data_IF_623160695897
#
_entry.id   IF_623160695897
#
_cell.length_a   1.000
_cell.length_b   1.000
_cell.length_c   1.000
_cell.angle_alpha   90.00
_cell.angle_beta   90.00
_cell.angle_gamma   90.00
#
_symmetry.space_group_name_H-M   'P 1'
#
loop_
_entity.id
_entity.type
_entity.pdbx_description
1 polymer ?
#
# COMPACT_ATOMS: atom_id res chain seq x y z
N UNK A 1 -34.71 92.63 53.31
CA UNK A 1 -34.80 94.03 52.79
C UNK A 1 -34.81 93.98 51.08
N UNK A 2 -35.29 94.63 50.05
CA UNK A 2 -37.40 94.46 50.11
C UNK A 2 -37.33 93.92 48.76
N UNK A 3 -38.81 93.69 48.49
CA UNK A 3 -39.49 93.63 47.49
C UNK A 3 -38.97 95.20 46.45
N UNK A 4 -39.69 95.36 45.34
CA UNK A 4 -41.10 95.43 44.72
C UNK A 4 -41.78 94.46 43.10
N UNK A 5 -42.52 93.91 43.02
CA UNK A 5 -44.11 94.48 42.41
C UNK A 5 -44.23 94.80 41.19
N UNK A 6 -45.14 94.66 40.20
CA UNK A 6 -45.91 94.98 39.63
C UNK A 6 -45.40 94.07 37.93
N UNK A 7 -46.98 94.00 37.51
CA UNK A 7 -47.84 94.22 36.92
C UNK A 7 -48.63 93.19 35.94
N UNK A 8 -49.98 93.23 36.03
CA UNK A 8 -50.92 92.44 34.99
C UNK A 8 -51.52 92.66 33.90
N UNK A 9 -51.65 91.27 33.14
CA UNK A 9 -52.71 91.32 32.32
C UNK A 9 -53.03 92.03 30.85
N UNK A 10 -53.65 91.81 29.80
CA UNK A 10 -54.31 90.70 29.02
C UNK A 10 -54.58 90.07 28.00
N UNK A 11 -55.44 89.00 27.86
CA UNK A 11 -56.11 88.40 26.60
C UNK A 11 -56.28 88.81 25.37
N UNK A 12 -56.04 88.43 24.38
CA UNK A 12 -56.90 88.19 22.90
C UNK A 12 -56.59 87.10 22.22
N UNK A 13 -57.74 86.34 21.81
CA UNK A 13 -58.32 85.06 20.80
C UNK A 13 -58.44 85.43 19.33
N UNK A 14 -58.12 85.20 18.46
CA UNK A 14 -58.68 84.23 17.16
C UNK A 14 -58.59 86.07 15.96
N UNK A 15 -58.53 85.03 14.64
CA UNK A 15 -58.66 84.14 14.41
C UNK A 15 -58.15 83.98 13.04
N UNK A 16 -57.75 82.25 12.08
CA UNK A 16 -57.50 81.64 11.42
C UNK A 16 -57.61 81.69 9.86
N UNK A 17 -56.69 81.38 8.90
CA UNK A 17 -56.27 81.32 7.91
C UNK A 17 -56.45 80.50 6.79
N UNK A 18 -57.88 80.05 5.88
CA UNK A 18 -57.59 78.69 5.08
C UNK A 18 -56.80 78.68 4.43
N UNK A 19 -56.50 77.48 4.18
CA UNK A 19 -56.63 76.01 3.07
C UNK A 19 -55.37 76.61 2.02
N UNK A 20 -55.02 75.17 1.66
CA UNK A 20 -54.29 74.65 -0.37
C UNK A 20 -52.84 74.63 0.05
N UNK A 21 -52.03 73.42 0.28
CA UNK A 21 -51.01 72.74 -0.08
C UNK A 21 -51.13 71.01 0.04
N UNK A 22 -51.77 70.67 -0.96
CA UNK A 22 -51.60 69.44 -1.34
C UNK A 22 -50.66 69.10 -2.28
N UNK A 23 -49.79 68.72 -1.36
CA UNK A 23 -48.38 68.06 -2.16
C UNK A 23 -48.77 66.78 -2.74
N UNK A 24 -47.62 66.38 -3.95
CA UNK A 24 -47.84 65.55 -4.09
C UNK A 24 -47.58 64.18 -3.49
N UNK A 25 -48.65 63.29 -3.39
CA UNK A 25 -48.41 62.06 -2.55
C UNK A 25 -47.02 61.28 -3.19
N UNK A 26 -45.72 61.25 -2.11
CA UNK A 26 -44.70 60.15 -2.41
C UNK A 26 -45.16 58.92 -2.01
N UNK A 27 -46.35 58.60 -2.51
CA UNK A 27 -46.64 57.01 -1.87
C UNK A 27 -45.94 56.09 -3.02
N UNK A 28 -45.58 56.62 -4.20
CA UNK A 28 -44.90 55.08 -4.78
C UNK A 28 -43.22 55.47 -4.25
N UNK A 29 -42.54 56.43 -3.93
CA UNK A 29 -41.39 56.54 -3.84
C UNK A 29 -40.74 55.44 -2.67
N UNK A 30 -41.37 55.75 -1.86
CA UNK A 30 -41.44 55.06 -0.36
C UNK A 30 -41.08 53.14 -0.82
N UNK A 31 -42.49 52.59 -1.56
CA UNK A 31 -42.31 51.56 -2.40
C UNK A 31 -41.31 51.26 -2.77
N UNK A 32 -40.66 52.02 -3.90
CA UNK A 32 -39.63 51.37 -4.73
C UNK A 32 -38.91 51.30 -4.02
N UNK A 33 -38.42 52.59 -2.64
CA UNK A 33 -36.98 51.93 -2.21
C UNK A 33 -36.83 50.79 -0.87
N UNK A 34 -38.41 50.57 -0.56
CA UNK A 34 -38.67 48.99 0.01
C UNK A 34 -38.30 48.36 -0.52
N UNK A 35 -38.52 48.51 -1.96
CA UNK A 35 -38.44 46.74 -2.48
C UNK A 35 -37.01 46.82 -3.52
N UNK A 36 -36.55 48.11 -3.45
CA UNK A 36 -35.22 48.00 -3.86
C UNK A 36 -34.17 47.12 -2.78
N UNK A 37 -34.60 47.94 -1.23
CA UNK A 37 -34.06 47.28 -0.04
C UNK A 37 -34.01 46.40 0.03
N UNK A 38 -35.03 45.69 0.09
CA UNK A 38 -35.33 43.98 -0.29
C UNK A 38 -35.24 43.21 -0.97
N UNK A 39 -34.90 43.72 -1.76
CA UNK A 39 -34.41 42.82 -3.17
C UNK A 39 -32.68 42.75 -3.15
N UNK A 40 -32.06 43.68 -2.62
CA UNK A 40 -30.57 43.85 -2.43
C UNK A 40 -30.18 43.18 -0.90
N UNK A 41 -31.25 43.36 -0.48
CA UNK A 41 -30.77 42.51 1.39
C UNK A 41 -31.15 40.59 0.85
N UNK A 42 -31.77 40.12 0.20
CA UNK A 42 -32.02 38.84 -0.42
C UNK A 42 -31.03 38.75 -1.04
N UNK A 43 -30.20 39.23 -2.19
CA UNK A 43 -29.47 39.21 -2.88
C UNK A 43 -28.29 38.79 -2.08
N UNK A 44 -27.67 39.53 -1.25
CA UNK A 44 -26.56 39.17 -0.16
C UNK A 44 -27.04 38.36 1.08
N UNK A 45 -27.78 38.12 1.12
CA UNK A 45 -28.50 36.96 2.34
C UNK A 45 -28.75 35.68 1.68
N UNK A 46 -28.74 35.84 0.48
CA UNK A 46 -28.67 34.49 -0.27
C UNK A 46 -27.14 34.03 -0.54
N UNK A 47 -26.29 35.20 -1.10
CA UNK A 47 -24.67 34.77 -1.46
C UNK A 47 -24.47 34.59 -0.09
N UNK A 48 -24.47 35.18 1.27
CA UNK A 48 -23.84 34.69 2.47
C UNK A 48 -24.49 33.05 2.66
N UNK A 49 -25.74 32.75 2.29
CA UNK A 49 -26.05 31.55 2.40
C UNK A 49 -25.81 30.31 2.05
N UNK A 50 -24.87 31.05 0.28
CA UNK A 50 -24.57 29.94 -0.44
C UNK A 50 -23.08 29.52 0.22
N UNK A 51 -21.93 30.50 0.27
CA UNK A 51 -20.90 30.55 0.91
C UNK A 51 -20.32 30.26 1.80
N UNK A 52 -21.58 29.91 2.83
CA UNK A 52 -21.49 29.45 4.74
C UNK A 52 -21.45 27.97 4.30
N UNK A 53 -22.67 27.68 3.13
CA UNK A 53 -22.36 26.46 3.08
C UNK A 53 -21.44 25.48 2.43
N UNK A 54 -20.93 26.33 1.03
CA UNK A 54 -19.84 25.78 1.15
C UNK A 54 -18.89 25.82 1.56
N UNK A 55 -18.14 27.00 2.38
CA UNK A 55 -17.46 26.51 3.24
C UNK A 55 -17.66 25.92 4.19
N UNK A 56 -18.88 25.14 5.11
CA UNK A 56 -18.91 24.31 6.07
C UNK A 56 -18.67 23.01 5.59
N UNK A 57 -18.92 22.76 3.85
CA UNK A 57 -18.95 21.80 3.37
C UNK A 57 -17.17 21.42 2.96
N UNK A 58 -16.53 22.42 2.93
CA UNK A 58 -15.11 22.51 2.93
C UNK A 58 -14.51 22.33 4.12
N UNK A 59 -14.73 22.49 5.24
CA UNK A 59 -14.42 22.37 6.74
C UNK A 59 -15.15 21.39 6.94
N UNK A 60 -15.79 20.26 6.54
CA UNK A 60 -16.20 18.58 6.85
C UNK A 60 -14.86 18.22 5.92
N UNK A 61 -15.06 18.22 4.27
CA UNK A 61 -14.06 17.91 3.67
C UNK A 61 -12.80 17.35 4.09
N UNK A 62 -12.17 18.89 4.54
CA UNK A 62 -10.36 19.03 5.16
C UNK A 62 -10.98 17.90 6.65
N UNK A 63 -11.59 18.11 7.75
CA UNK A 63 -11.79 17.31 8.23
C UNK A 63 -12.09 15.64 8.07
N UNK A 64 -12.57 15.35 7.49
CA UNK A 64 -12.55 14.18 6.80
C UNK A 64 -11.73 13.49 6.52
N UNK A 65 -10.97 14.22 5.43
CA UNK A 65 -9.29 14.37 4.76
C UNK A 65 -8.39 14.16 5.58
N UNK A 66 -8.36 14.67 7.21
CA UNK A 66 -7.06 14.26 8.24
C UNK A 66 -7.59 12.39 8.58
N UNK A 67 -8.77 12.45 8.78
CA UNK A 67 -9.48 11.36 9.97
C UNK A 67 -9.38 10.47 8.42
N UNK A 68 -9.02 10.01 7.09
CA UNK A 68 -9.10 9.54 6.31
C UNK A 68 -7.38 8.77 6.23
N UNK A 69 -6.97 10.04 6.23
CA UNK A 69 -5.12 10.00 6.38
C UNK A 69 -4.82 9.19 7.43
N UNK A 70 -4.98 9.84 8.88
CA UNK A 70 -4.79 8.53 9.73
C UNK A 70 -5.25 7.02 9.77
N UNK A 71 -6.53 7.01 9.42
CA UNK A 71 -7.12 5.46 9.24
C UNK A 71 -6.45 5.04 8.06
N UNK A 72 -6.02 5.07 7.05
CA UNK A 72 -4.97 4.64 5.99
C UNK A 72 -3.39 4.78 6.76
N UNK A 73 -2.45 5.41 7.47
CA UNK A 73 -1.93 5.37 8.42
C UNK A 73 -1.88 4.11 9.36
N UNK A 74 -2.77 3.90 9.93
CA UNK A 74 -3.06 2.68 11.19
C UNK A 74 -3.11 1.61 10.41
N UNK A 75 -3.83 1.73 8.94
CA UNK A 75 -3.94 0.48 8.28
C UNK A 75 -2.24 0.17 8.21
N UNK A 76 -1.46 0.65 7.73
CA UNK A 76 -0.05 0.65 7.33
C UNK A 76 0.88 0.36 8.88
N UNK A 77 0.45 1.07 9.91
CA UNK A 77 0.82 0.15 11.01
C UNK A 77 0.82 -0.94 11.87
N UNK A 78 -0.95 -1.57 11.46
CA UNK A 78 -1.20 -2.78 11.57
C UNK A 78 -0.59 -3.63 10.60
N UNK A 79 -0.26 -3.76 9.42
CA UNK A 79 0.15 -4.51 8.79
C UNK A 79 1.75 -4.86 8.74
N UNK A 80 2.58 -3.52 9.15
CA UNK A 80 3.89 -3.57 9.76
C UNK A 80 3.44 -4.64 10.90
N UNK A 81 2.79 -4.54 12.01
CA UNK A 81 2.31 -5.56 13.41
C UNK A 81 2.95 -7.11 12.27
N UNK A 82 1.72 -7.23 11.39
CA UNK A 82 1.28 -8.53 10.84
C UNK A 82 2.36 -9.05 10.62
N UNK A 83 3.46 -8.42 9.64
CA UNK A 83 4.79 -8.56 9.05
C UNK A 83 5.57 -9.33 9.75
N UNK A 84 5.84 -8.33 11.22
CA UNK A 84 7.07 -8.71 12.19
C UNK A 84 6.15 -10.04 12.77
N UNK A 85 4.80 -10.14 12.74
CA UNK A 85 4.57 -11.06 13.98
C UNK A 85 4.52 -12.63 12.94
N UNK A 86 4.45 -12.39 11.28
CA UNK A 86 4.78 -13.34 10.35
C UNK A 86 6.51 -13.96 10.43
N UNK A 87 7.23 -12.69 10.87
CA UNK A 87 8.61 -13.54 11.21
C UNK A 87 9.18 -14.16 11.97
N UNK A 88 8.17 -13.79 13.25
CA UNK A 88 8.43 -14.85 14.77
C UNK A 88 8.02 -16.11 14.15
N UNK A 89 6.52 -16.48 13.20
CA UNK A 89 6.22 -16.82 13.20
C UNK A 89 7.36 -18.29 12.39
N UNK A 90 7.39 -17.73 11.73
CA UNK A 90 8.79 -18.27 10.34
C UNK A 90 9.74 -18.73 10.88
N UNK A 91 10.32 -18.09 12.38
CA UNK A 91 11.57 -18.88 12.94
C UNK A 91 11.01 -20.01 14.24
N UNK A 92 9.86 -19.74 14.24
CA UNK A 92 9.75 -21.05 15.26
C UNK A 92 9.16 -22.02 14.47
N UNK A 93 9.92 -23.38 14.18
CA UNK A 93 9.70 -24.67 13.93
C UNK A 93 8.25 -25.15 14.20
N UNK A 94 7.43 -25.32 13.92
CA UNK A 94 5.87 -25.84 14.00
C UNK A 94 6.27 -27.15 13.58
N UNK A 95 6.16 -28.25 14.20
CA UNK A 95 5.78 -29.50 13.89
C UNK A 95 5.00 -29.65 13.13
N UNK A 96 5.35 -30.34 11.58
CA UNK A 96 4.53 -31.02 10.87
C UNK A 96 3.06 -31.66 11.34
N UNK A 97 1.77 -31.01 10.86
CA UNK A 97 0.83 -31.80 11.39
C UNK A 97 0.59 -32.59 11.06
N UNK A 98 1.25 -33.62 9.99
CA UNK A 98 1.27 -35.01 9.40
C UNK A 98 2.21 -35.97 10.62
N UNK A 99 3.34 -34.87 11.31
CA UNK A 99 4.02 -35.92 12.64
C UNK A 99 3.18 -35.52 13.92
N UNK A 100 2.19 -34.38 14.28
CA UNK A 100 1.27 -34.47 14.97
C UNK A 100 0.15 -35.63 14.86
N UNK A 101 -0.68 -35.43 13.42
CA UNK A 101 -1.46 -36.35 13.09
C UNK A 101 -1.12 -37.87 13.59
N UNK A 102 0.25 -38.58 12.85
CA UNK A 102 0.88 -39.32 13.24
C UNK A 102 1.11 -40.12 14.68
N UNK A 103 1.81 -38.86 15.57
CA UNK A 103 2.04 -39.41 16.89
C UNK A 103 0.33 -39.71 17.60
N UNK A 104 -0.89 -38.38 17.32
CA UNK A 104 -2.12 -38.43 17.56
C UNK A 104 -3.01 -40.25 17.14
N UNK A 105 -2.47 -40.70 15.73
CA UNK A 105 -2.72 -41.83 15.46
C UNK A 105 -2.05 -43.68 15.56
N UNK A 106 -0.88 -42.87 17.01
CA UNK A 106 -0.59 -44.15 17.52
C UNK A 106 0.85 -45.19 16.45
N UNK A 107 0.91 -44.63 15.47
CA UNK A 107 2.20 -45.55 14.49
C UNK A 107 3.66 -45.08 15.10
N UNK A 108 4.03 -45.71 15.89
CA UNK A 108 5.09 -45.70 16.29
C UNK A 108 5.75 -47.06 15.64
N UNK A 109 5.66 -47.02 14.52
CA UNK A 109 6.87 -48.06 13.59
C UNK A 109 6.90 -48.05 12.19
N UNK A 110 8.16 -47.12 12.34
CA UNK A 110 9.10 -46.98 11.20
C UNK A 110 10.51 -46.14 11.46
N UNK A 111 11.26 -46.93 12.21
CA UNK A 111 12.67 -46.22 12.44
C UNK A 111 13.29 -46.43 11.00
N UNK A 112 13.54 -45.23 10.16
CA UNK A 112 14.03 -45.14 9.28
C UNK A 112 13.74 -43.44 8.45
N UNK A 113 14.24 -42.67 8.53
CA UNK A 113 14.13 -41.26 8.06
C UNK A 113 13.47 -40.74 8.94
N UNK A 114 14.16 -39.73 10.19
CA UNK A 114 13.64 -38.75 10.43
C UNK A 114 12.88 -37.56 9.92
N UNK A 115 11.73 -37.52 9.44
CA UNK A 115 10.81 -36.63 9.09
C UNK A 115 11.19 -35.07 9.23
N UNK A 116 12.53 -34.93 8.44
CA UNK A 116 13.33 -33.20 9.12
C UNK A 116 11.67 -32.05 9.32
N UNK A 117 11.72 -31.38 10.68
CA UNK A 117 10.51 -30.49 10.22
C UNK A 117 10.49 -29.89 9.24
N UNK A 118 9.77 -30.15 8.48
CA UNK A 118 9.40 -28.83 7.07
C UNK A 118 8.42 -27.87 8.34
N UNK A 119 8.90 -26.86 9.00
CA UNK A 119 8.19 -25.39 9.38
C UNK A 119 7.22 -25.33 8.35
N UNK A 120 5.75 -25.23 8.76
CA UNK A 120 4.90 -24.69 7.45
C UNK A 120 5.21 -23.55 7.12
N UNK A 121 5.72 -23.29 5.78
CA UNK A 121 5.46 -22.26 5.36
C UNK A 121 3.83 -21.28 5.03
N UNK A 122 3.63 -20.73 6.26
CA UNK A 122 2.50 -20.19 6.48
C UNK A 122 2.73 -18.73 5.57
N UNK A 123 2.07 -18.25 5.06
CA UNK A 123 2.07 -16.59 4.39
C UNK A 123 0.50 -16.23 5.32
N UNK A 124 0.81 -15.44 6.24
CA UNK A 124 -0.44 -14.80 7.29
C UNK A 124 -0.74 -13.89 6.78
N UNK A 125 0.14 -13.27 6.43
CA UNK A 125 -0.43 -11.65 5.11
C UNK A 125 -1.58 -11.79 3.94
N UNK A 126 -0.97 -13.13 3.78
CA UNK A 126 -2.18 -13.68 2.19
C UNK A 126 -3.63 -13.95 3.17
N UNK A 127 -4.05 -13.95 4.05
CA UNK A 127 -5.24 -14.86 5.28
C UNK A 127 -5.55 -13.50 5.68
N UNK A 128 -5.09 -12.74 6.25
CA UNK A 128 -5.39 -12.08 7.32
C UNK A 128 -5.71 -11.22 6.29
N UNK A 129 -7.22 -10.61 6.53
CA UNK A 129 -7.81 -9.12 6.33
C UNK A 129 -7.28 -7.82 6.78
N UNK A 130 -6.28 -7.37 6.71
CA UNK A 130 -5.54 -6.38 7.41
C UNK A 130 -7.09 -5.08 7.31
N UNK A 131 -8.24 -5.15 8.27
CA UNK A 131 -9.10 -3.76 8.32
C UNK A 131 -9.74 -3.08 10.01
N UNK A 132 -10.44 -2.14 9.72
CA UNK A 132 -10.88 -1.53 10.75
C UNK A 132 -11.29 -2.63 11.57
N UNK A 133 -12.08 -3.36 10.85
CA UNK A 133 -12.99 -4.57 11.83
C UNK A 133 -11.56 -5.64 12.79
N UNK A 134 -11.15 -5.88 12.23
CA UNK A 134 -9.33 -6.63 13.33
C UNK A 134 -8.91 -5.71 13.85
N UNK A 135 -8.49 -4.46 14.02
CA UNK A 135 -8.22 -3.42 14.49
C UNK A 135 -9.36 -3.46 16.18
N UNK A 136 -10.51 -3.30 15.83
CA UNK A 136 -11.75 -3.00 16.67
C UNK A 136 -11.75 -3.93 17.27
N UNK A 137 -10.97 -5.60 17.05
CA UNK A 137 -11.50 -7.39 17.42
C UNK A 137 -10.52 -7.31 18.16
N UNK A 138 -9.20 -6.91 17.98
CA UNK A 138 -7.99 -6.93 18.23
C UNK A 138 -7.64 -6.32 19.41
N UNK A 139 -8.29 -5.43 19.90
CA UNK A 139 -9.08 -4.08 21.28
C UNK A 139 -10.09 -4.70 22.01
N UNK A 140 -10.04 -5.70 22.79
CA UNK A 140 -11.15 -5.94 23.78
C UNK A 140 -11.33 -4.69 24.68
N UNK A 141 -12.58 -3.76 23.94
CA UNK A 141 -13.19 -3.00 24.82
C UNK A 141 -13.45 -3.33 26.30
N UNK A 142 -12.95 -3.54 27.33
CA UNK A 142 -13.25 -3.96 28.68
C UNK A 142 -14.44 -3.04 29.19
N UNK A 143 -15.25 -2.53 28.40
CA UNK A 143 -16.47 -1.82 29.06
C UNK A 143 -17.81 -2.26 28.40
N UNK A 144 -18.32 -3.11 27.29
CA UNK A 144 -19.34 -3.08 26.98
C UNK A 144 -19.89 -4.83 26.31
N UNK A 145 -19.85 -5.57 27.62
CA UNK A 145 -20.64 -6.16 27.22
C UNK A 145 -22.08 -6.47 28.31
N UNK A 146 -23.25 -6.55 27.59
CA UNK A 146 -24.64 -6.59 28.53
C UNK A 146 -24.31 -7.90 28.71
N UNK A 147 -23.50 -8.69 29.35
CA UNK A 147 -23.71 -10.03 29.62
C UNK A 147 -24.89 -10.12 30.61
N UNK A 148 -25.64 -10.99 30.45
CA UNK A 148 -27.01 -11.31 30.53
C UNK A 148 -27.01 -12.72 31.35
N UNK A 149 -25.99 -13.03 31.51
CA UNK A 149 -26.11 -14.62 32.08
C UNK A 149 -24.35 -14.47 33.39
N UNK A 150 -24.54 -14.07 34.48
CA UNK A 150 -23.42 -14.32 35.72
C UNK A 150 -24.42 -14.60 36.39
N UNK A 151 -24.06 -15.45 37.20
CA UNK A 151 -24.20 -16.35 38.63
C UNK A 151 -24.14 -14.95 39.71
N UNK A 152 -25.54 -15.39 40.20
CA UNK A 152 -25.60 -14.11 41.02
C UNK A 152 -24.54 -14.10 42.33
N UNK A 153 -23.56 -12.88 41.83
CA UNK A 153 -22.51 -12.50 43.23
C UNK A 153 -23.25 -12.14 44.25
N UNK A 154 -22.57 -12.80 45.45
CA UNK A 154 -23.09 -12.94 46.93
C UNK A 154 -23.33 -11.62 47.57
N UNK A 155 -23.58 -11.23 48.19
CA UNK A 155 -24.05 -9.45 48.56
C UNK A 155 -23.28 -9.34 49.67
N UNK A 156 -21.95 -8.63 49.08
CA UNK A 156 -21.46 -8.09 50.63
C UNK A 156 -22.08 -6.97 51.21
N UNK A 157 -21.97 -7.87 52.36
CA UNK A 157 -22.24 -6.53 53.34
C UNK A 157 -22.64 -4.77 53.27
N UNK A 158 -23.13 -4.30 53.18
CA UNK A 158 -23.33 -2.77 53.18
C UNK A 158 -23.63 -2.53 54.95
N UNK A 159 -22.08 -2.16 55.24
CA UNK A 159 -22.19 -1.59 56.65
C UNK A 159 -20.65 -1.30 57.02
N UNK A 160 -20.01 -0.66 56.21
CA UNK A 160 -18.90 0.53 56.93
C UNK A 160 -19.42 2.07 56.54
N UNK A 161 -19.77 2.71 57.91
CA UNK A 161 -20.32 3.99 57.66
C UNK A 161 -19.19 4.78 58.15
N UNK A 162 -18.22 4.51 57.02
CA UNK A 162 -17.05 5.53 56.65
C UNK A 162 -16.49 6.71 55.74
N UNK A 163 -17.27 6.04 54.59
CA UNK A 163 -17.47 6.22 53.47
C UNK A 163 -18.71 6.48 52.73
N UNK A 164 -19.63 7.75 53.18
CA UNK A 164 -21.29 7.93 53.01
C UNK A 164 -20.44 9.16 51.65
N UNK A 165 -20.13 8.66 50.74
CA UNK A 165 -19.95 9.58 49.21
C UNK A 165 -21.36 9.87 49.14
N UNK A 166 -21.98 10.90 49.77
CA UNK A 166 -23.41 11.78 48.99
C UNK A 166 -22.70 12.83 48.61
N UNK A 167 -21.91 13.04 47.56
CA UNK A 167 -22.26 14.43 46.63
C UNK A 167 -22.44 13.69 45.52
N UNK A 168 -23.57 14.68 45.18
CA UNK A 168 -23.74 14.25 43.48
C UNK A 168 -23.36 13.95 42.95
N UNK A 169 -23.05 13.21 41.70
CA UNK A 169 -22.24 13.18 40.78
C UNK A 169 -22.46 14.02 39.89
N UNK A 170 -21.41 14.91 39.58
CA UNK A 170 -22.02 16.60 39.17
C UNK A 170 -21.91 16.21 37.58
N UNK A 171 -22.63 16.68 37.02
CA UNK A 171 -22.81 16.10 35.39
C UNK A 171 -21.61 16.71 34.49
N UNK A 172 -20.67 17.41 35.05
CA UNK A 172 -19.39 17.31 34.25
C UNK A 172 -18.63 16.30 34.29
N UNK A 173 -18.65 15.93 35.74
CA UNK A 173 -17.74 14.34 35.86
C UNK A 173 -17.99 13.30 35.12
N UNK A 174 -19.95 13.43 34.67
CA UNK A 174 -20.68 12.26 33.74
C UNK A 174 -19.84 12.22 32.06
N UNK A 175 -20.25 13.63 31.79
CA UNK A 175 -19.45 14.47 30.44
C UNK A 175 -18.33 13.83 30.30
N UNK A 176 -17.38 14.37 30.91
CA UNK A 176 -15.93 13.66 30.73
C UNK A 176 -15.74 12.01 31.22
N UNK A 177 -16.13 11.39 31.76
CA UNK A 177 -16.22 10.37 31.72
C UNK A 177 -17.11 9.42 30.49
N UNK A 178 -17.85 10.25 30.06
CA UNK A 178 -18.52 9.94 28.31
C UNK A 178 -17.21 10.26 27.65
N UNK A 179 -16.52 11.28 27.68
CA UNK A 179 -16.51 12.17 26.52
C UNK A 179 -14.29 10.84 26.83
N UNK A 180 -14.32 10.55 27.93
CA UNK A 180 -13.39 9.24 28.06
C UNK A 180 -13.51 8.29 27.78
N UNK A 181 -14.47 7.76 27.43
CA UNK A 181 -15.49 6.82 27.10
C UNK A 181 -15.18 6.35 25.60
N UNK A 182 -15.95 7.63 24.88
CA UNK A 182 -15.32 8.65 23.46
C UNK A 182 -14.34 7.89 23.36
N UNK A 183 -13.03 8.30 23.95
CA UNK A 183 -11.89 8.10 23.48
C UNK A 183 -11.00 6.73 24.15
N UNK A 184 -12.18 5.26 24.00
CA UNK A 184 -11.72 4.05 24.27
C UNK A 184 -10.92 3.75 22.92
N UNK A 185 -9.97 2.91 22.89
CA UNK A 185 -8.90 2.16 21.71
C UNK A 185 -10.15 1.70 20.80
N UNK A 186 -10.34 2.11 19.68
CA UNK A 186 -11.99 1.33 18.99
C UNK A 186 -12.97 2.31 18.67
N UNK A 187 -13.10 3.21 19.21
CA UNK A 187 -14.44 4.23 19.36
C UNK A 187 -14.01 5.18 18.12
N UNK A 188 -13.22 5.24 17.10
CA UNK A 188 -13.12 5.71 16.32
C UNK A 188 -13.79 5.68 14.84
N UNK A 189 -14.09 7.10 14.47
CA UNK A 189 -15.21 7.29 12.89
C UNK A 189 -14.34 6.91 11.84
N UNK A 190 -14.80 6.31 11.12
CA UNK A 190 -14.30 5.81 9.44
C UNK A 190 -13.94 4.35 9.72
N UNK A 191 -13.36 3.93 8.55
CA UNK A 191 -12.24 2.52 8.15
C UNK A 191 -11.12 2.75 7.40
N UNK A 192 -10.36 1.50 7.20
CA UNK A 192 -9.53 1.22 6.51
C UNK A 192 -9.30 0.32 6.16
N UNK A 193 -8.90 -0.21 5.07
CA UNK A 193 -8.61 -1.40 4.33
C UNK A 193 -6.90 -1.25 3.71
N UNK A 194 -5.94 -2.35 4.56
CA UNK A 194 -4.87 -2.95 3.84
C UNK A 194 -4.69 -3.61 3.37
N UNK A 195 -3.99 -3.81 2.00
CA UNK A 195 -3.64 -4.80 1.22
C UNK A 195 -1.90 -5.29 1.31
N UNK A 196 -1.86 -6.12 1.12
CA UNK A 196 -0.15 -6.24 1.68
C UNK A 196 0.26 -7.54 0.35
N UNK A 197 1.38 -6.84 -0.64
CA UNK A 197 2.20 -7.67 -1.75
C UNK A 197 2.98 -7.88 -1.20
N UNK A 198 3.92 -8.73 -1.57
CA UNK A 198 5.04 -9.41 -1.49
C UNK A 198 6.00 -8.50 -2.83
N UNK A 199 6.89 -7.69 -2.51
CA UNK A 199 8.02 -7.72 -3.41
C UNK A 199 9.17 -8.70 -4.37
N UNK A 200 9.46 -9.42 -3.73
CA UNK A 200 10.28 -10.71 -4.09
C UNK A 200 9.79 -11.94 -4.88
N UNK A 201 8.35 -11.85 -4.94
CA UNK A 201 7.63 -12.63 -6.12
C UNK A 201 7.65 -11.87 -7.62
N UNK A 202 8.20 -10.27 -7.59
CA UNK A 202 8.69 -9.46 -8.71
C UNK A 202 10.03 -10.07 -9.02
N UNK A 203 10.54 -9.58 -10.28
CA UNK A 203 11.70 -9.32 -10.88
C UNK A 203 12.21 -8.04 -10.44
N UNK A 204 13.40 -8.39 -9.83
CA UNK A 204 14.15 -7.03 -9.16
C UNK A 204 15.00 -6.52 -10.37
N UNK A 205 14.85 -5.57 -10.66
CA UNK A 205 16.11 -4.91 -11.29
C UNK A 205 17.25 -4.75 -11.24
N UNK A 206 17.53 -4.52 -9.82
CA UNK A 206 19.06 -4.03 -9.20
C UNK A 206 19.65 -5.79 -9.37
N UNK A 207 19.26 -5.99 -9.26
CA UNK A 207 20.11 -7.76 -9.74
C UNK A 207 20.88 -8.21 -10.52
N UNK A 208 20.48 -7.17 -12.20
CA UNK A 208 21.29 -6.52 -13.33
C UNK A 208 22.54 -6.61 -12.82
N UNK A 209 22.54 -5.12 -11.40
CA UNK A 209 23.77 -4.35 -11.35
C UNK A 209 24.67 -5.62 -10.62
N UNK A 210 24.07 -6.91 -10.07
CA UNK A 210 25.16 -7.81 -8.90
C UNK A 210 26.21 -8.03 -9.75
N UNK A 211 26.83 -9.41 -8.89
CA UNK A 211 27.67 -9.91 -9.23
C UNK A 211 27.28 -10.94 -10.09
N UNK A 212 27.75 -11.08 -10.85
CA UNK A 212 27.84 -12.42 -12.54
C UNK A 212 27.04 -12.92 -12.11
N UNK A 213 27.11 -14.09 -10.79
CA UNK A 213 25.97 -15.44 -10.24
C UNK A 213 24.54 -14.88 -9.76
N UNK A 214 24.36 -13.95 -10.21
CA UNK A 214 23.14 -13.12 -10.05
C UNK A 214 22.51 -12.00 -11.08
N UNK A 215 23.38 -11.19 -11.62
CA UNK A 215 23.17 -11.17 -12.87
C UNK A 215 22.73 -11.96 -14.06
N UNK A 216 23.48 -12.77 -14.44
CA UNK A 216 22.65 -13.10 -15.75
C UNK A 216 21.98 -13.70 -15.52
N UNK A 217 21.59 -14.82 -14.25
CA UNK A 217 19.91 -15.60 -14.11
C UNK A 217 18.89 -14.01 -14.47
N UNK A 218 19.02 -12.86 -13.50
CA UNK A 218 17.99 -11.91 -13.87
C UNK A 218 18.19 -11.69 -15.32
N UNK A 219 18.79 -11.15 -15.85
CA UNK A 219 18.97 -10.64 -17.50
C UNK A 219 18.19 -11.75 -18.13
N UNK A 220 18.72 -13.18 -18.08
CA UNK A 220 17.89 -14.12 -18.88
C UNK A 220 16.39 -14.31 -18.67
N UNK A 221 16.10 -13.72 -17.49
CA UNK A 221 14.49 -14.03 -17.20
C UNK A 221 13.85 -12.52 -17.57
N UNK A 222 14.74 -11.54 -17.68
CA UNK A 222 14.52 -9.98 -18.16
C UNK A 222 14.13 -10.33 -19.98
N UNK A 223 15.23 -11.27 -20.15
CA UNK A 223 15.21 -11.56 -21.52
C UNK A 223 13.85 -12.31 -21.75
N UNK A 224 13.97 -13.76 -21.39
CA UNK A 224 12.29 -14.58 -20.96
C UNK A 224 11.24 -13.60 -21.35
N UNK A 225 11.03 -12.58 -20.57
CA UNK A 225 9.95 -12.33 -20.38
C UNK A 225 9.49 -11.07 -21.36
N UNK A 226 10.29 -10.04 -21.66
CA UNK A 226 10.34 -9.37 -22.44
C UNK A 226 10.09 -9.94 -23.94
N UNK A 227 10.87 -10.53 -24.20
CA UNK A 227 10.91 -11.50 -25.40
C UNK A 227 9.91 -12.90 -26.06
N UNK A 228 8.47 -12.24 -25.10
CA UNK A 228 7.89 -13.57 -25.45
C UNK A 228 6.94 -12.83 -26.61
N UNK A 229 7.01 -13.56 -27.26
CA UNK A 229 5.81 -13.66 -28.59
C UNK A 229 4.76 -12.47 -28.32
N UNK A 230 4.28 -12.73 -27.67
CA UNK A 230 2.72 -12.26 -26.81
C UNK A 230 2.70 -10.59 -27.08
N UNK A 231 4.02 -9.65 -26.86
CA UNK A 231 4.65 -8.96 -26.81
C UNK A 231 5.51 -8.07 -27.91
N UNK A 232 5.87 -9.12 -28.60
CA UNK A 232 6.94 -8.65 -30.48
C UNK A 232 6.09 -7.38 -30.59
N UNK A 233 4.76 -7.10 -30.73
CA UNK A 233 4.56 -5.97 -31.08
C UNK A 233 4.74 -4.11 -29.97
N UNK A 234 5.17 -4.53 -29.03
CA UNK A 234 5.99 -3.61 -28.40
C UNK A 234 7.55 -2.79 -28.81
N UNK A 235 7.72 -3.84 -30.08
CA UNK A 235 9.24 -3.64 -29.84
C UNK A 235 8.95 -3.27 -31.87
N UNK A 236 8.03 -3.48 -32.40
CA UNK A 236 7.92 -2.81 -33.93
C UNK A 236 7.75 -1.71 -34.09
N UNK A 237 7.57 -0.96 -33.67
CA UNK A 237 7.51 0.59 -33.36
C UNK A 237 8.25 1.73 -32.98
N UNK A 238 8.19 2.67 -33.48
CA UNK A 238 9.22 3.62 -32.39
C UNK A 238 8.82 4.13 -31.69
N UNK A 239 9.44 4.45 -30.86
CA UNK A 239 8.77 5.52 -29.52
C UNK A 239 8.45 6.48 -29.82
N UNK A 240 8.22 7.53 -28.94
CA UNK A 240 7.54 9.42 -28.65
C UNK A 240 9.05 9.87 -29.13
N UNK A 241 10.16 8.99 -28.93
CA UNK A 241 11.37 9.71 -29.24
C UNK A 241 12.24 9.55 -30.50
N UNK A 242 11.21 8.87 -31.29
CA UNK A 242 11.26 8.18 -32.24
C UNK A 242 12.94 7.26 -32.51
N UNK A 243 12.42 6.20 -31.21
CA UNK A 243 13.69 4.88 -31.66
C UNK A 243 13.05 3.95 -31.31
N UNK A 244 13.74 3.23 -32.06
CA UNK A 244 12.84 1.30 -32.12
C UNK A 244 14.34 0.96 -30.97
N UNK A 245 13.10 0.66 -29.52
CA UNK A 245 14.44 -0.26 -28.95
C UNK A 245 13.89 -1.64 -29.07
N UNK A 246 15.05 -2.47 -28.25
CA UNK A 246 14.73 -3.62 -28.49
C UNK A 246 14.68 -4.07 -26.98
N UNK A 247 14.18 -5.84 -26.63
CA UNK A 247 14.23 -6.40 -25.59
C UNK A 247 15.40 -6.15 -24.72
N UNK A 248 16.83 -6.40 -25.86
CA UNK A 248 18.25 -6.82 -24.78
C UNK A 248 18.53 -5.05 -24.84
N UNK A 249 18.10 -4.24 -25.44
CA UNK A 249 18.85 -2.70 -25.36
C UNK A 249 17.99 -2.17 -23.96
N UNK A 250 16.82 -2.57 -23.53
CA UNK A 250 16.00 -1.62 -22.92
C UNK A 250 16.59 -2.77 -21.40
N UNK A 251 16.58 -3.37 -21.19
CA UNK A 251 17.99 -4.52 -20.27
C UNK A 251 18.50 -4.00 -20.06
N UNK A 252 19.35 -3.68 -21.26
CA UNK A 252 21.00 -3.16 -20.68
C UNK A 252 20.78 -1.68 -20.40
N UNK A 253 20.25 -0.66 -20.94
CA UNK A 253 19.49 0.46 -20.33
C UNK A 253 19.43 0.47 -19.13
N UNK A 254 18.61 -0.29 -18.55
CA UNK A 254 18.01 -0.52 -16.94
C UNK A 254 19.26 -0.85 -16.34
N UNK A 255 20.15 -1.29 -16.62
CA UNK A 255 21.30 -1.68 -15.85
C UNK A 255 21.92 -0.43 -16.05
N UNK A 256 22.38 0.62 -17.39
CA UNK A 256 23.44 1.61 -17.17
C UNK A 256 22.78 2.88 -16.35
N UNK A 257 21.71 2.85 -16.58
CA UNK A 257 20.56 3.60 -15.60
C UNK A 257 20.95 3.53 -14.19
N UNK A 258 21.59 2.39 -13.41
CA UNK A 258 21.62 1.97 -12.34
C UNK A 258 22.70 1.76 -11.53
N UNK A 259 23.97 1.90 -12.31
CA UNK A 259 25.46 1.41 -12.09
C UNK A 259 26.17 2.46 -11.79
N UNK A 260 27.28 2.89 -11.15
CA UNK A 260 28.29 3.86 -10.75
C UNK A 260 29.45 3.72 -12.20
N UNK A 261 28.82 3.67 -13.03
CA UNK A 261 29.93 4.05 -14.43
C UNK A 261 29.63 4.87 -14.95
N UNK A 262 29.77 5.44 -16.45
CA UNK A 262 29.18 6.04 -17.37
C UNK A 262 29.33 5.05 -19.11
N UNK A 263 29.79 3.55 -18.79
CA UNK A 263 29.92 3.41 -19.75
C UNK A 263 29.14 1.97 -20.33
N UNK A 264 28.55 2.08 -21.49
CA UNK A 264 27.43 1.24 -21.62
C UNK A 264 27.76 0.11 -22.17
N UNK A 265 26.83 -0.57 -21.03
CA UNK A 265 27.42 -2.23 -20.77
C UNK A 265 26.66 -3.00 -22.01
N UNK A 266 27.22 -3.91 -22.19
CA UNK A 266 27.58 -5.82 -23.02
C UNK A 266 26.83 -6.42 -22.28
N UNK A 267 26.07 -7.43 -23.45
CA UNK A 267 25.92 -8.69 -22.82
C UNK A 267 27.14 -9.79 -23.53
N UNK A 268 27.57 -10.96 -22.25
CA UNK A 268 28.19 -11.98 -23.23
C UNK A 268 27.99 -13.31 -22.32
N UNK A 269 26.61 -14.00 -22.74
CA UNK A 269 25.99 -14.94 -21.96
C UNK A 269 27.20 -16.16 -22.15
N UNK A 270 28.44 -16.22 -22.69
CA UNK A 270 29.33 -17.34 -23.17
C UNK A 270 30.39 -17.46 -21.57
N UNK A 271 29.97 -15.94 -21.49
CA UNK A 271 31.46 -15.72 -20.15
C UNK A 271 31.06 -16.04 -18.66
N UNK A 272 31.72 -16.79 -18.01
CA UNK A 272 31.39 -17.31 -16.82
C UNK A 272 31.35 -16.23 -15.62
N UNK A 273 32.31 -15.80 -15.75
CA UNK A 273 33.37 -14.40 -14.71
C UNK A 273 32.53 -13.22 -14.95
N UNK A 274 32.58 -13.26 -16.44
CA UNK A 274 31.76 -11.50 -16.24
C UNK A 274 30.81 -11.44 -17.36
N UNK A 275 29.56 -11.59 -17.51
CA UNK A 275 28.61 -12.06 -18.17
C UNK A 275 28.02 -10.89 -18.74
N UNK A 276 28.30 -9.68 -18.07
CA UNK A 276 27.69 -8.23 -18.11
C UNK A 276 29.08 -7.00 -18.43
N UNK A 277 30.06 -6.91 -18.86
CA UNK A 277 31.31 -6.41 -19.31
C UNK A 277 30.30 -5.11 -19.48
N UNK A 278 31.22 -3.83 -19.14
CA UNK A 278 31.24 -2.94 -20.15
C UNK A 278 31.93 -2.26 -21.76
N UNK A 279 30.73 -2.03 -22.07
CA UNK A 279 30.71 -1.90 -23.67
C UNK A 279 31.69 -0.93 -24.08
N UNK A 280 31.91 -0.64 -25.14
CA UNK A 280 32.62 0.49 -25.71
C UNK A 280 31.65 1.99 -25.81
N UNK A 281 30.38 1.99 -25.66
CA UNK A 281 29.29 3.14 -25.81
C UNK A 281 29.37 4.17 -24.86
N UNK A 282 29.45 5.16 -24.88
CA UNK A 282 28.59 6.55 -23.89
C UNK A 282 27.30 6.04 -23.30
N UNK A 283 26.79 5.85 -22.29
CA UNK A 283 25.80 5.50 -21.36
C UNK A 283 24.72 6.81 -21.84
N UNK A 284 25.26 8.20 -21.64
CA UNK A 284 24.62 8.67 -22.28
C UNK A 284 24.08 9.42 -23.32
N UNK A 285 25.09 8.87 -24.03
CA UNK A 285 24.46 9.08 -25.77
C UNK A 285 22.81 9.06 -26.39
N UNK A 286 22.26 7.57 -25.64
CA UNK A 286 20.82 7.76 -26.67
C UNK A 286 20.07 8.56 -25.68
N UNK A 287 20.02 9.27 -24.22
CA UNK A 287 19.48 10.47 -24.05
C UNK A 287 19.76 12.15 -24.20
N UNK A 288 21.16 12.03 -24.98
CA UNK A 288 21.17 13.33 -25.08
C UNK A 288 20.27 13.80 -26.59
N UNK A 289 19.94 12.83 -27.22
CA UNK A 289 18.40 13.00 -28.09
C UNK A 289 17.30 13.33 -27.89
N UNK A 290 16.78 13.12 -26.59
CA UNK A 290 15.84 13.61 -25.88
C UNK A 290 15.13 14.93 -25.65
N UNK A 291 13.75 14.86 -25.73
CA UNK A 291 13.69 16.56 -25.42
C UNK A 291 12.67 16.82 -24.10
N UNK A 292 12.61 17.36 -23.13
CA UNK A 292 14.00 17.75 -23.02
C UNK A 292 15.21 16.71 -22.56
N UNK A 293 16.06 16.94 -22.67
CA UNK A 293 17.80 16.73 -22.53
C UNK A 293 18.00 15.63 -21.23
N UNK A 294 18.07 14.85 -20.54
CA UNK A 294 18.75 14.72 -19.44
C UNK A 294 19.85 13.21 -19.24
N UNK A 295 20.53 13.03 -18.38
CA UNK A 295 21.48 11.98 -18.12
C UNK A 295 21.33 10.93 -17.70
N UNK A 296 21.91 9.74 -17.80
CA UNK A 296 21.63 8.40 -16.86
C UNK A 296 21.84 9.02 -14.96
N UNK A 297 21.06 8.58 -14.11
CA UNK A 297 21.42 8.55 -12.87
C UNK A 297 22.29 8.47 -12.29
N UNK A 298 23.06 7.24 -12.93
CA UNK A 298 24.74 6.85 -12.49
C UNK A 298 23.64 6.23 -10.71
N UNK A 299 22.92 5.87 -10.54
CA UNK A 299 22.63 5.31 -9.29
C UNK A 299 21.29 4.61 -9.05
N UNK A 300 21.01 3.84 -7.99
CA UNK A 300 19.46 2.87 -7.82
C UNK A 300 18.77 3.90 -7.75
N UNK A 301 17.39 3.40 -7.93
CA UNK A 301 16.60 3.30 -8.93
C UNK A 301 15.89 4.20 -7.12
N UNK A 302 15.02 5.04 -7.06
CA UNK A 302 14.26 5.25 -5.79
C UNK A 302 12.87 4.99 -5.89
N UNK A 303 12.26 4.90 -7.15
CA UNK A 303 10.54 4.73 -7.25
C UNK A 303 10.46 3.38 -8.77
N UNK A 304 9.62 2.95 -8.86
CA UNK A 304 9.38 2.26 -9.57
C UNK A 304 8.61 3.39 -10.84
N UNK A 305 8.43 4.43 -10.77
CA UNK A 305 8.25 5.24 -11.86
C UNK A 305 9.23 5.87 -12.18
N UNK A 306 10.64 5.69 -11.48
CA UNK A 306 11.61 6.39 -12.53
C UNK A 306 12.06 5.03 -13.42
N UNK A 307 11.91 4.26 -13.78
CA UNK A 307 11.44 3.46 -15.12
C UNK A 307 11.62 4.35 -16.28
N UNK A 308 10.64 4.87 -16.66
CA UNK A 308 10.03 5.79 -17.43
C UNK A 308 10.97 6.75 -18.00
N UNK A 309 11.73 7.48 -17.20
CA UNK A 309 13.27 8.00 -17.80
C UNK A 309 14.05 6.89 -18.35
N UNK A 310 14.28 5.73 -18.27
CA UNK A 310 14.46 4.86 -19.02
C UNK A 310 15.14 4.72 -20.31
N UNK A 311 15.83 4.93 -21.19
CA UNK A 311 15.73 4.38 -22.90
C UNK A 311 14.95 3.15 -22.63
N UNK A 312 13.63 3.11 -24.37
CA UNK A 312 13.04 2.54 -24.42
C UNK A 312 12.01 2.01 -23.42
N UNK A 313 11.74 2.51 -22.36
CA UNK A 313 10.27 2.49 -21.63
C UNK A 313 9.68 3.40 -21.56
N UNK A 314 8.41 2.70 -22.12
CA UNK A 314 6.94 3.93 -22.39
C UNK A 314 5.87 3.54 -21.70
N UNK A 315 4.54 4.35 -21.88
CA UNK A 315 4.05 3.37 -21.48
C UNK A 315 3.02 2.12 -21.76
N UNK A 316 3.03 1.72 -22.69
CA UNK A 316 2.89 0.53 -23.42
C UNK A 316 3.91 -0.50 -22.24
N UNK A 317 5.01 -0.02 -22.37
CA UNK A 317 6.08 -1.26 -21.62
C UNK A 317 5.66 -1.20 -20.68
N UNK A 318 4.98 -0.19 -19.91
CA UNK A 318 5.05 0.23 -17.97
C UNK A 318 3.70 -0.74 -18.03
N UNK A 319 2.55 -0.39 -18.65
CA UNK A 319 1.24 -1.33 -18.93
C UNK A 319 1.53 -2.49 -18.99
N UNK A 320 2.62 -3.11 -19.66
CA UNK A 320 2.79 -4.47 -19.90
C UNK A 320 3.71 -5.64 -18.32
N UNK A 321 4.53 -4.53 -18.14
CA UNK A 321 5.40 -5.08 -17.29
C UNK A 321 5.67 -4.85 -16.01
N UNK A 322 5.19 -3.19 -15.49
CA UNK A 322 5.45 -2.65 -14.41
C UNK A 322 4.84 -3.67 -12.93
N UNK A 323 3.66 -4.46 -13.09
CA UNK A 323 3.02 -5.09 -12.22
C UNK A 323 3.76 -6.22 -11.79
N UNK A 324 5.17 -6.41 -12.65
CA UNK A 324 6.20 -7.63 -12.53
C UNK A 324 7.28 -6.71 -12.18
N UNK A 325 7.85 -5.80 -12.39
CA UNK A 325 9.23 -5.61 -11.68
C UNK A 325 8.98 -5.14 -10.55
N UNK A 326 10.27 -4.77 -9.94
CA UNK A 326 10.57 -3.98 -8.44
C UNK A 326 11.92 -3.47 -8.58
N UNK A 327 12.06 -2.42 -7.65
CA UNK A 327 13.28 -1.63 -7.45
C UNK A 327 13.80 -1.78 -5.88
N UNK A 328 12.61 -2.34 -4.74
CA UNK A 328 12.37 -2.21 -3.48
C UNK A 328 13.44 -3.19 -3.19
N UNK A 329 13.60 -4.45 -3.32
CA UNK A 329 14.29 -5.48 -2.44
C UNK A 329 15.94 -5.22 -2.31
N UNK A 330 16.64 -6.23 -1.57
CA UNK A 330 17.90 -6.01 -1.44
C UNK A 330 18.67 -6.63 -3.12
N UNK A 331 19.60 -5.77 -3.62
CA UNK A 331 20.69 -6.66 -4.45
C UNK A 331 20.59 -8.03 -4.94
N UNK A 332 20.75 -8.41 -3.41
CA UNK A 332 20.97 -10.30 -3.16
C UNK A 332 19.68 -10.62 -2.72
N UNK A 333 18.64 -10.10 -2.68
CA UNK A 333 17.50 -10.52 -2.05
C UNK A 333 16.81 -11.84 -3.34
N UNK A 334 16.62 -13.11 -3.21
CA UNK A 334 16.54 -13.99 -3.74
C UNK A 334 14.93 -13.71 -4.32
N UNK A 335 14.35 -14.47 -5.55
CA UNK A 335 13.32 -14.20 -6.15
C UNK A 335 12.62 -14.97 -5.46
N UNK A 336 11.33 -14.93 -4.81
CA UNK A 336 10.05 -15.69 -4.13
C UNK A 336 9.87 -16.67 -5.20
N UNK A 337 9.50 -17.84 -5.01
CA UNK A 337 9.10 -18.96 -5.62
C UNK A 337 7.33 -18.97 -5.32
N UNK A 338 6.89 -18.45 -4.45
CA UNK A 338 5.75 -18.74 -3.96
C UNK A 338 4.60 -17.44 -4.57
N UNK A 339 4.92 -17.30 -5.72
CA UNK A 339 4.28 -16.39 -6.71
C UNK A 339 2.62 -17.22 -6.91
N UNK A 340 1.74 -16.39 -7.56
CA UNK A 340 0.96 -16.81 -7.90
C UNK A 340 0.68 -15.98 -9.74
N UNK A 341 1.81 -15.52 -9.91
CA UNK A 341 1.28 -15.16 -11.51
C UNK A 341 2.31 -16.40 -12.49
N UNK A 342 1.45 -16.84 -13.10
CA UNK A 342 1.90 -17.99 -13.91
C UNK A 342 2.79 -17.61 -15.04
N UNK A 343 3.72 -16.40 -15.42
CA UNK A 343 4.88 -16.05 -15.88
C UNK A 343 5.99 -16.33 -14.80
N UNK A 344 5.86 -15.43 -13.61
CA UNK A 344 6.53 -15.26 -13.19
C UNK A 344 7.11 -16.91 -12.54
N UNK A 345 6.04 -17.69 -12.05
CA UNK A 345 6.40 -19.39 -12.20
C UNK A 345 6.66 -20.22 -12.64
N UNK A 346 6.90 -19.13 -14.06
CA UNK A 346 7.35 -20.07 -15.03
C UNK A 346 9.19 -19.53 -15.28
N UNK A 347 9.37 -18.26 -14.85
CA UNK A 347 10.47 -17.87 -14.94
C UNK A 347 11.36 -18.60 -13.56
N UNK A 348 10.65 -19.26 -12.51
CA UNK A 348 11.36 -19.54 -11.70
C UNK A 348 11.93 -20.95 -11.67
N UNK A 349 10.39 -21.52 -12.78
CA UNK A 349 10.82 -23.05 -12.99
C UNK A 349 12.16 -23.04 -14.11
N UNK A 350 12.32 -21.89 -14.93
CA UNK A 350 13.46 -22.02 -16.22
C UNK A 350 14.43 -21.53 -15.25
N UNK A 351 14.68 -20.61 -14.13
CA UNK A 351 15.86 -21.04 -13.26
C UNK A 351 16.25 -22.02 -12.80
N UNK A 352 15.19 -22.75 -12.52
CA UNK A 352 15.95 -23.84 -11.50
C UNK A 352 16.39 -24.91 -12.52
N UNK A 353 16.22 -25.13 -13.82
CA UNK A 353 16.62 -25.65 -14.66
C UNK A 353 17.90 -25.91 -15.29
N UNK A 354 18.46 -26.57 -15.61
CA UNK A 354 19.93 -27.07 -15.93
C UNK A 354 20.37 -25.90 -17.46
N UNK A 355 20.82 -24.62 -16.87
CA UNK A 355 21.42 -23.83 -18.21
C UNK A 355 22.51 -25.02 -19.38
N UNK A 356 23.05 -25.60 -18.57
CA UNK A 356 23.96 -26.29 -19.64
C UNK A 356 23.28 -27.64 -20.54
N UNK A 357 21.93 -28.07 -19.74
CA UNK A 357 21.08 -28.82 -20.93
C UNK A 357 19.50 -28.10 -20.97
N UNK A 358 19.64 -27.21 -21.83
CA UNK A 358 18.41 -26.78 -21.78
C UNK A 358 17.29 -27.94 -22.28
N UNK A 359 16.12 -28.05 -21.72
CA UNK A 359 15.56 -29.19 -21.94
C UNK A 359 13.89 -27.96 -23.04
N UNK A 360 14.18 -28.32 -23.92
CA UNK A 360 13.57 -26.97 -25.31
C UNK A 360 11.81 -27.59 -24.92
N UNK A 361 10.82 -28.68 -23.71
CA UNK A 361 9.90 -28.03 -23.25
C UNK A 361 9.36 -27.12 -22.71
N UNK A 362 10.52 -26.59 -22.13
CA UNK A 362 10.50 -25.58 -21.42
C UNK A 362 9.83 -24.26 -21.87
N UNK A 363 10.31 -24.39 -23.52
CA UNK A 363 9.65 -23.28 -24.23
C UNK A 363 7.76 -23.61 -24.62
N UNK A 364 8.10 -25.22 -24.40
CA UNK A 364 6.43 -25.38 -24.90
C UNK A 364 5.47 -25.32 -24.02
N UNK A 365 4.73 -23.47 -24.45
CA UNK A 365 3.52 -23.49 -23.28
C UNK A 365 2.63 -24.56 -22.44
N UNK A 366 2.32 -25.48 -23.37
CA UNK A 366 1.33 -26.22 -23.32
C UNK A 366 2.36 -27.00 -21.89
N UNK A 367 3.33 -27.45 -21.87
CA UNK A 367 4.44 -28.51 -20.73
C UNK A 367 4.13 -27.71 -19.54
N UNK A 368 4.81 -26.21 -19.95
CA UNK A 368 5.22 -25.21 -19.19
C UNK A 368 3.30 -25.20 -18.17
N UNK A 369 2.79 -24.94 -18.66
CA UNK A 369 1.35 -24.41 -17.78
C UNK A 369 1.21 -25.69 -16.76
N UNK A 370 0.96 -27.31 -17.77
CA UNK A 370 0.93 -28.52 -17.04
C UNK A 370 1.53 -28.32 -15.59
N UNK A 371 3.21 -27.85 -15.66
CA UNK A 371 4.05 -28.05 -14.44
C UNK A 371 3.74 -27.02 -13.97
N UNK A 372 2.85 -25.64 -13.99
CA UNK A 372 2.57 -25.01 -13.15
C UNK A 372 1.60 -25.18 -12.20
N UNK A 373 0.37 -26.00 -13.20
CA UNK A 373 -0.72 -26.47 -12.60
C UNK A 373 -0.38 -27.73 -11.16
N UNK A 374 0.54 -28.24 -11.12
CA UNK A 374 1.16 -29.62 -10.64
C UNK A 374 1.64 -28.57 -9.66
N UNK A 375 2.37 -27.53 -9.84
CA UNK A 375 3.12 -26.91 -8.51
C UNK A 375 2.00 -25.98 -7.83
N UNK A 376 1.03 -25.59 -8.46
CA UNK A 376 -0.21 -25.04 -7.86
C UNK A 376 -0.46 -26.00 -7.04
N UNK A 377 -1.37 -26.90 -7.48
CA UNK A 377 -2.20 -28.09 -6.57
C UNK A 377 -1.07 -28.89 -5.77
N UNK A 378 -0.17 -28.44 -5.97
CA UNK A 378 0.83 -28.99 -4.53
C UNK A 378 0.59 -28.30 -3.40
N UNK A 379 0.72 -27.02 -3.29
CA UNK A 379 0.71 -25.75 -2.30
C UNK A 379 -0.38 -26.04 -1.57
N UNK A 380 -1.73 -27.15 -2.57
CA UNK A 380 -3.42 -27.22 -1.82
C UNK A 380 -3.84 -25.64 -1.73
N UNK A 381 -3.63 -24.84 -0.46
CA UNK A 381 -4.15 -23.12 -0.44
C UNK A 381 -2.44 -22.32 -0.50
N UNK A 382 -3.20 -21.50 -1.17
CA UNK A 382 -2.41 -20.13 -1.64
C UNK A 382 -1.40 -19.68 -0.72
N UNK A 383 -2.36 -19.67 1.05
CA UNK A 383 -1.60 -19.16 2.52
C UNK A 383 -0.46 -20.23 2.54
N UNK A 384 0.04 -21.48 2.00
CA UNK A 384 1.15 -22.39 2.61
C UNK A 384 1.99 -22.46 0.95
N UNK A 385 3.11 -21.85 1.61
CA UNK A 385 4.01 -21.37 0.65
C UNK A 385 5.02 -22.92 0.53
N UNK A 386 5.80 -23.24 -0.39
CA UNK A 386 6.00 -24.30 -1.10
C UNK A 386 7.55 -24.16 -0.17
N UNK A 387 8.40 -25.07 0.24
CA UNK A 387 10.09 -24.88 0.40
C UNK A 387 10.35 -25.24 -0.62
N UNK A 388 12.04 -24.69 -0.97
CA UNK A 388 12.68 -24.57 -2.22
C UNK A 388 13.41 -26.17 -2.08
N UNK A 389 13.05 -27.16 -1.80
CA UNK A 389 13.01 -28.49 -1.60
C UNK A 389 12.28 -29.09 -2.41
N UNK A 390 11.29 -28.94 -2.13
CA UNK A 390 10.10 -29.38 -2.43
C UNK A 390 9.49 -28.87 -4.04
N UNK A 391 9.65 -27.49 -4.45
CA UNK A 391 9.77 -27.26 -5.10
C UNK A 391 11.12 -27.58 -6.61
N UNK A 392 12.07 -27.67 -6.14
CA UNK A 392 13.15 -28.50 -6.67
C UNK A 392 13.06 -30.03 -7.05
N UNK A 393 12.22 -30.71 -5.49
CA UNK A 393 11.50 -31.83 -6.13
C UNK A 393 10.52 -32.75 -6.97
N UNK A 394 9.69 -31.25 -7.63
CA UNK A 394 8.20 -31.39 -8.28
C UNK A 394 8.70 -31.18 -9.35
N UNK A 395 9.64 -30.38 -9.94
CA UNK A 395 10.45 -30.08 -11.25
C UNK A 395 11.47 -31.13 -11.43
N UNK A 396 12.05 -31.59 -10.62
CA UNK A 396 12.65 -32.82 -11.15
C UNK A 396 11.89 -34.36 -11.17
N UNK A 397 10.49 -34.49 -10.54
CA UNK A 397 9.42 -35.17 -10.97
C UNK A 397 8.57 -34.90 -12.06
N UNK A 398 8.67 -33.78 -12.65
CA UNK A 398 8.64 -33.47 -14.40
C UNK A 398 9.30 -34.17 -15.41
N UNK A 399 10.77 -34.24 -15.31
CA UNK A 399 11.64 -34.92 -16.07
C UNK A 399 12.43 -33.89 -16.32
N UNK A 400 12.69 -33.09 -15.61
CA UNK A 400 13.59 -31.66 -16.05
C UNK A 400 14.93 -31.98 -15.71
N UNK A 401 16.04 -32.20 -15.98
CA UNK A 401 17.56 -31.89 -15.21
C UNK A 401 17.61 -30.25 -14.45
N UNK A 402 17.92 -30.40 -12.98
CA UNK A 402 18.06 -29.50 -12.28
C UNK A 402 19.46 -29.03 -12.35
N UNK A 403 19.26 -27.33 -12.57
CA UNK A 403 20.85 -26.88 -12.33
C UNK A 403 21.56 -27.61 -10.91
N UNK A 404 22.84 -28.02 -10.79
CA UNK A 404 23.66 -28.80 -9.85
C UNK A 404 23.94 -27.76 -9.18
N UNK A 405 23.91 -26.59 -9.05
CA UNK A 405 24.35 -25.20 -7.84
C UNK A 405 23.35 -25.22 -7.55
N UNK A 406 21.60 -25.52 -7.64
CA UNK A 406 21.18 -25.12 -6.78
C UNK A 406 20.38 -26.76 -5.82
N UNK A 407 20.51 -28.14 -6.91
CA UNK A 407 20.55 -29.27 -6.23
C UNK A 407 21.57 -29.51 -4.79
N UNK A 408 22.73 -28.90 -4.83
CA UNK A 408 23.95 -29.61 -4.11
C UNK A 408 23.65 -28.27 -3.04
N UNK A 409 23.03 -26.99 -2.85
CA UNK A 409 22.76 -26.52 -1.98
C UNK A 409 21.34 -25.51 -2.20
N UNK A 410 20.28 -26.36 -1.72
CA UNK A 410 18.94 -25.76 -1.93
C UNK A 410 18.97 -24.50 -0.77
N UNK A 411 19.88 -24.19 0.21
CA UNK A 411 19.45 -23.33 1.47
C UNK A 411 20.30 -22.43 1.06
N UNK A 412 21.43 -22.54 0.57
CA UNK A 412 22.11 -20.88 0.16
C UNK A 412 22.11 -21.38 -1.52
N UNK A 413 21.27 -21.08 -2.14
CA UNK A 413 21.09 -21.17 -3.43
C UNK A 413 20.91 -19.34 -3.76
N UNK A 414 21.30 -19.18 -4.92
CA UNK A 414 21.54 -17.45 -4.88
C UNK A 414 19.98 -17.17 -6.02
N UNK A 415 19.48 -18.40 -6.67
CA UNK A 415 18.41 -18.67 -7.78
C UNK A 415 17.02 -18.25 -7.06
N UNK A 416 16.72 -19.22 -6.31
CA UNK A 416 15.61 -18.73 -5.92
C UNK A 416 15.02 -19.13 -4.47
N UNK A 417 14.35 -18.14 -3.88
CA UNK A 417 14.28 -18.07 -2.21
C UNK A 417 12.16 -18.99 -2.08
N UNK A 418 12.00 -19.27 -0.68
CA UNK A 418 10.82 -19.32 -0.78
C UNK A 418 10.41 -18.25 0.52
N UNK A 419 11.06 -17.34 1.45
CA UNK A 419 11.17 -16.17 2.20
C UNK A 419 10.91 -15.19 1.93
N UNK A 420 10.33 -14.38 1.60
CA UNK A 420 10.87 -12.83 2.06
C UNK A 420 10.48 -11.95 2.84
N UNK A 421 11.45 -10.48 2.79
CA UNK A 421 11.61 -9.60 3.42
C UNK A 421 11.25 -8.61 3.08
N UNK A 422 10.80 -8.01 2.00
CA UNK A 422 10.53 -7.12 1.19
C UNK A 422 9.01 -6.73 0.63
N UNK A 423 8.09 -5.83 1.28
CA UNK A 423 6.94 -5.93 1.15
C UNK A 423 5.83 -4.54 0.96
N UNK A 424 4.85 -4.52 -0.10
CA UNK A 424 4.35 -3.47 -0.49
C UNK A 424 3.12 -3.18 0.24
N UNK A 425 2.45 -2.24 0.85
CA UNK A 425 1.74 -2.10 1.94
C UNK A 425 0.94 -0.84 1.21
N UNK A 426 -0.24 -1.27 0.48
CA UNK A 426 -1.72 -0.57 -0.21
C UNK A 426 -2.42 -0.34 1.31
N UNK A 427 -3.21 0.73 1.94
CA UNK A 427 -3.66 1.32 2.58
C UNK A 427 -4.82 2.38 2.19
N UNK A 428 -6.40 2.66 2.32
CA UNK A 428 -7.22 3.24 1.52
C UNK A 428 -7.99 3.62 3.41
N UNK A 429 -7.98 4.53 3.64
CA UNK A 429 -8.56 4.80 4.73
C UNK A 429 -10.05 5.48 4.32
N UNK A 430 -10.56 5.64 5.04
CA UNK A 430 -12.05 6.21 4.43
C UNK A 430 -13.02 7.07 5.69
N UNK A 431 -13.52 8.56 5.43
CA UNK A 431 -14.42 9.18 6.74
C UNK A 431 -14.89 10.24 5.60
N UNK A 432 -15.94 9.62 5.87
CA UNK A 432 -17.19 10.46 5.44
C UNK A 432 -16.95 9.65 4.18
N UNK A 433 -16.95 11.27 2.91
CA UNK A 433 -16.94 11.23 1.53
C UNK A 433 -15.79 10.53 1.25
N UNK A 434 -15.00 11.37 2.20
CA UNK A 434 -13.18 11.30 1.66
C UNK A 434 -12.53 10.17 1.88
N UNK A 435 -11.77 9.45 0.83
CA UNK A 435 -11.17 8.65 0.50
C UNK A 435 -9.28 8.81 0.34
N UNK A 436 -8.53 8.02 1.35
CA UNK A 436 -6.90 8.51 1.14
C UNK A 436 -6.20 7.37 0.76
N UNK A 437 -5.49 7.51 -0.11
CA UNK A 437 -4.68 5.67 0.22
C UNK A 437 -2.97 6.44 0.39
N UNK A 438 -2.76 5.23 1.19
CA UNK A 438 -1.32 5.40 1.28
C UNK A 438 -0.43 4.13 0.35
N UNK A 439 0.59 4.26 0.11
CA UNK A 439 1.13 3.25 -0.54
C UNK A 439 2.94 3.16 0.40
N UNK A 440 3.03 2.05 1.01
CA UNK A 440 4.24 2.03 2.07
C UNK A 440 4.57 0.69 1.56
N UNK A 441 6.34 1.04 1.29
CA UNK A 441 7.59 -0.29 0.76
C UNK A 441 8.17 -0.17 2.43
N UNK A 442 8.24 -1.87 2.61
CA UNK A 442 8.43 -1.73 3.87
C UNK A 442 9.26 -3.27 3.87
N UNK A 443 10.87 -3.04 4.48
CA UNK A 443 11.85 -4.23 4.11
C UNK A 443 12.03 -4.81 5.89
N UNK A 444 11.45 -5.79 6.21
CA UNK A 444 11.22 -6.21 7.61
C UNK A 444 12.74 -6.33 8.15
N UNK A 445 13.36 -5.67 9.55
CA UNK A 445 14.19 -5.88 9.95
C UNK A 445 13.78 -6.48 11.52
N UNK A 446 14.63 -6.28 12.62
CA UNK A 446 14.45 -6.79 14.06
C UNK A 446 13.27 -6.40 14.52
N UNK A 447 12.66 -5.42 13.79
CA UNK A 447 11.85 -4.32 14.73
C UNK A 447 10.96 -4.39 13.91
N UNK A 448 9.92 -3.24 13.34
CA UNK A 448 8.43 -3.29 12.85
C UNK A 448 8.69 -3.04 11.12
N UNK A 449 9.75 -3.16 11.16
CA UNK A 449 10.56 -3.01 9.37
C UNK A 449 10.89 -1.52 9.15
N UNK A 450 12.34 -1.89 8.64
CA UNK A 450 12.47 0.09 7.59
C UNK A 450 11.77 0.07 6.69
N UNK A 451 10.84 1.31 6.68
CA UNK A 451 10.32 2.18 5.56
C UNK A 451 11.34 2.46 4.67
N UNK A 452 11.02 1.45 3.39
CA UNK A 452 11.83 2.45 2.09
C UNK A 452 11.10 3.32 1.74
N UNK A 453 10.04 3.46 0.88
CA UNK A 453 9.38 4.30 0.22
C UNK A 453 7.70 4.51 0.77
N UNK A 454 7.21 6.22 0.69
CA UNK A 454 6.13 6.06 1.03
C UNK A 454 5.10 7.31 0.33
N UNK A 455 4.52 6.61 -0.29
CA UNK A 455 3.43 8.14 -1.33
C UNK A 455 2.29 7.98 -0.67
N UNK A 456 1.77 9.17 -1.17
CA UNK A 456 0.46 9.55 -0.21
C UNK A 456 -0.41 10.32 -1.38
N UNK A 457 -1.58 9.61 -1.52
CA UNK A 457 -2.66 9.90 -2.78
C UNK A 457 -4.03 9.75 -2.86
#
# INVERSE_FOLDING_TARGET
MPLPFFQQAPRRRRPGSKASGGGPRSRGVALIIAVVSIALLTVIATEFAYNSRVDLQLAANQRDEVRAYYMARSGVALSRLLLRFQKQVDQTPIPNPAALLGNLLGNQGAQGNTPQPASLNLQLWRMARVDCHMLKGMVKSEGLEPENDAPPMEAVDEDDPKFDMKDGEDPASREMSQQMTRRSFGGFEGCFLSTISDEEEKLNVHRLTAGAGDALPTALRMMDMLGDKRFEFLWERDDANKVRSNPQDVMLAIKDWADDDETGSAINPTDPVNPMPSGFSDEGSPYSRYEPTYEPKNARFDSIDELYRVHGVNDQFMSAFRDRLTVYPDINSRPNINTDDPVMMGLAIMSVADPARPDPRLKDPVFLNELITRIRSARMFSFFGMGVQDFVAVVESAGIVVNPAVKSNVAGNRLIGDKSQTFTIKSVGEAGSVQKTLTAVVRLDDTLGRLLYWREE
#
